data_IF_383980592815
#
_entry.id   IF_383980592815
#
_cell.length_a   1.000
_cell.length_b   1.000
_cell.length_c   1.000
_cell.angle_alpha   90.00
_cell.angle_beta   90.00
_cell.angle_gamma   90.00
#
_symmetry.space_group_name_H-M   'P 1'
#
loop_
_entity.id
_entity.type
_entity.pdbx_description
1 polymer ?
#
# COMPACT_ATOMS: atom_id res chain seq x y z
N UNK A 1 -16.58 -10.72 -22.08
CA UNK A 1 -17.38 -11.12 -20.88
C UNK A 1 -16.84 -11.94 -19.80
N UNK A 2 -15.83 -12.57 -19.93
CA UNK A 2 -15.19 -13.60 -19.47
C UNK A 2 -13.71 -13.14 -18.48
N UNK A 3 -13.42 -12.09 -18.77
CA UNK A 3 -12.16 -11.20 -18.07
C UNK A 3 -12.76 -10.12 -16.78
N UNK A 4 -14.13 -9.79 -17.08
CA UNK A 4 -14.35 -8.64 -16.34
C UNK A 4 -14.83 -9.36 -15.13
N UNK A 5 -15.79 -10.71 -14.91
CA UNK A 5 -16.11 -10.89 -13.80
C UNK A 5 -14.70 -11.86 -12.90
N UNK A 6 -14.27 -12.32 -13.75
CA UNK A 6 -12.76 -12.77 -12.72
C UNK A 6 -12.45 -11.52 -11.99
N UNK A 7 -11.82 -10.34 -12.50
CA UNK A 7 -11.02 -9.19 -11.65
C UNK A 7 -11.95 -8.71 -10.76
N UNK A 8 -13.43 -8.82 -10.85
CA UNK A 8 -14.37 -8.48 -9.87
C UNK A 8 -14.30 -9.57 -8.88
N UNK A 9 -14.45 -10.60 -8.80
CA UNK A 9 -14.44 -11.45 -7.88
C UNK A 9 -12.85 -11.84 -7.33
N UNK A 10 -11.75 -11.12 -8.03
CA UNK A 10 -10.23 -10.92 -7.25
C UNK A 10 -10.10 -9.70 -6.61
N UNK A 11 -11.07 -8.35 -6.79
CA UNK A 11 -10.78 -6.93 -6.16
C UNK A 11 -12.16 -7.77 -4.85
N UNK A 12 -12.82 -8.45 -5.26
CA UNK A 12 -13.61 -9.10 -3.65
C UNK A 12 -12.98 -9.45 -2.85
N UNK A 13 -11.84 -10.44 -3.17
CA UNK A 13 -11.11 -11.43 -2.78
C UNK A 13 -10.07 -10.66 -1.80
N UNK A 14 -9.61 -10.02 -2.43
CA UNK A 14 -7.78 -8.13 -1.93
C UNK A 14 -9.01 -7.58 -0.45
N UNK A 15 -9.98 -7.07 -1.22
CA UNK A 15 -10.67 -6.38 0.21
C UNK A 15 -11.01 -7.24 1.72
N UNK A 16 -11.58 -8.72 1.23
CA UNK A 16 -12.10 -9.33 2.07
C UNK A 16 -10.61 -9.68 3.11
N UNK A 17 -9.37 -9.93 2.36
CA UNK A 17 -8.06 -10.25 2.93
C UNK A 17 -7.75 -9.14 3.64
N UNK A 18 -7.95 -7.59 3.21
CA UNK A 18 -7.38 -6.80 4.15
C UNK A 18 -7.86 -6.24 5.14
N UNK A 19 -9.67 -6.62 5.03
CA UNK A 19 -10.29 -6.66 6.50
C UNK A 19 -10.34 -7.55 7.38
N UNK A 20 -9.59 -8.85 6.78
CA UNK A 20 -8.96 -9.93 7.87
C UNK A 20 -8.38 -9.51 8.47
N UNK A 21 -6.95 -8.86 7.63
CA UNK A 21 -5.63 -8.45 8.08
C UNK A 21 -5.91 -7.36 9.31
N UNK A 22 -6.77 -6.26 9.25
CA UNK A 22 -7.08 -5.36 9.96
C UNK A 22 -8.02 -6.08 11.18
N UNK A 23 -8.66 -6.91 11.25
CA UNK A 23 -9.58 -7.37 12.61
C UNK A 23 -8.58 -8.19 12.78
N UNK A 24 -7.44 -8.78 12.25
CA UNK A 24 -6.43 -9.42 12.66
C UNK A 24 -5.28 -8.68 13.70
N UNK A 25 -4.99 -7.23 13.34
CA UNK A 25 -4.50 -6.42 13.91
C UNK A 25 -5.09 -5.91 14.99
N UNK A 26 -6.35 -5.46 15.01
CA UNK A 26 -7.52 -5.16 16.01
C UNK A 26 -7.42 -6.06 17.30
N UNK A 27 -7.57 -7.09 16.78
CA UNK A 27 -7.81 -8.17 17.83
C UNK A 27 -7.21 -9.44 18.54
N UNK A 28 -5.99 -9.72 17.61
CA UNK A 28 -5.18 -10.29 18.19
C UNK A 28 -3.55 -9.82 18.27
N UNK A 29 -2.72 -10.72 18.54
CA UNK A 29 -1.27 -10.31 18.55
C UNK A 29 -0.86 -9.65 17.58
N UNK A 30 -0.45 -8.52 17.55
CA UNK A 30 0.44 -7.56 16.52
C UNK A 30 1.29 -8.01 16.58
N UNK A 31 2.37 -8.32 17.13
CA UNK A 31 3.29 -8.77 17.26
C UNK A 31 3.60 -10.09 16.55
N UNK A 32 3.01 -11.19 16.82
CA UNK A 32 2.76 -12.21 16.13
C UNK A 32 2.08 -12.41 15.19
N UNK A 33 1.14 -11.45 14.90
CA UNK A 33 0.52 -11.23 13.39
C UNK A 33 2.07 -10.46 12.35
N UNK A 34 2.56 -9.37 12.99
CA UNK A 34 3.66 -8.88 12.37
C UNK A 34 5.01 -9.54 11.70
N UNK A 35 5.20 -10.69 12.73
CA UNK A 35 6.42 -11.13 12.46
C UNK A 35 5.83 -12.58 11.16
N UNK A 36 4.78 -12.86 11.08
CA UNK A 36 4.30 -13.70 10.23
C UNK A 36 4.46 -12.89 8.64
N UNK A 37 3.46 -11.62 8.80
CA UNK A 37 3.76 -10.84 7.51
C UNK A 37 5.58 -10.07 7.30
N UNK A 38 6.06 -10.20 7.88
CA UNK A 38 7.62 -9.61 7.97
C UNK A 38 8.22 -10.72 6.58
N UNK A 39 7.65 -11.04 5.56
CA UNK A 39 8.47 -11.48 4.28
C UNK A 39 8.47 -10.80 3.18
N UNK A 40 8.93 -11.03 2.27
CA UNK A 40 9.32 -10.73 1.44
C UNK A 40 8.43 -11.04 0.48
N UNK A 41 7.53 -12.17 0.21
CA UNK A 41 7.06 -12.82 -0.43
C UNK A 41 5.41 -11.60 -0.03
N UNK A 42 5.01 -11.72 1.37
CA UNK A 42 4.15 -10.75 1.64
C UNK A 42 4.13 -9.38 1.24
N UNK A 43 5.12 -8.92 1.53
CA UNK A 43 5.67 -7.34 1.02
C UNK A 43 4.82 -7.09 -0.13
N UNK A 44 5.68 -8.21 -1.50
CA UNK A 44 5.65 -7.97 -2.38
C UNK A 44 3.96 -8.32 -3.04
N UNK A 45 3.27 -8.87 -2.29
CA UNK A 45 2.18 -9.10 -3.02
C UNK A 45 1.14 -7.54 -2.14
N UNK A 46 1.58 -7.28 -1.10
CA UNK A 46 1.06 -5.85 -0.54
C UNK A 46 0.91 -4.98 -1.64
N UNK A 47 2.51 -4.60 -2.18
CA UNK A 47 3.22 -4.21 -2.92
C UNK A 47 2.10 -4.09 -4.40
N UNK A 48 2.17 -5.17 -5.06
CA UNK A 48 1.38 -5.45 -6.32
C UNK A 48 -0.72 -5.37 -6.02
N UNK A 49 -0.81 -5.25 -4.92
CA UNK A 49 -2.36 -5.24 -4.45
C UNK A 49 -2.30 -3.93 -4.52
N UNK A 50 -1.33 -2.97 -3.65
CA UNK A 50 -1.33 -1.57 -3.65
C UNK A 50 -1.21 -0.90 -5.42
N UNK A 51 -0.24 -0.85 -5.80
CA UNK A 51 0.15 -0.67 -7.06
C UNK A 51 -1.55 -0.82 -8.42
N UNK A 52 -1.85 -2.07 -8.03
CA UNK A 52 -3.45 -2.68 -8.64
C UNK A 52 -4.28 -1.52 -8.54
N UNK A 53 -4.65 -1.04 -6.81
CA UNK A 53 -5.80 -0.40 -6.76
C UNK A 53 -5.13 1.16 -7.57
N UNK A 54 -3.88 1.42 -7.01
CA UNK A 54 -3.44 3.15 -7.42
C UNK A 54 -3.33 3.36 -8.87
N UNK A 55 -2.91 2.13 -9.74
CA UNK A 55 -3.11 2.02 -11.31
C UNK A 55 -4.64 2.13 -12.14
N UNK A 56 -5.45 1.50 -11.44
CA UNK A 56 -6.89 1.08 -12.05
C UNK A 56 -7.24 2.29 -11.32
N UNK A 57 -9.06 1.70 -12.19
CA UNK A 57 -10.13 2.69 -11.85
C UNK A 57 -10.04 3.68 -10.84
N UNK A 58 -10.57 4.82 -11.19
CA UNK A 58 -10.92 5.85 -9.79
C UNK A 58 -12.27 5.78 -9.39
N UNK A 59 -12.83 4.32 -9.01
CA UNK A 59 -14.00 4.44 -8.57
C UNK A 59 -13.70 4.69 -6.99
N UNK A 60 -14.85 4.78 -6.28
CA UNK A 60 -14.69 4.97 -4.31
C UNK A 60 -14.20 3.58 -3.97
N UNK A 61 -14.67 2.23 -4.71
CA UNK A 61 -14.05 1.54 -3.79
C UNK A 61 -11.98 1.11 -3.91
N UNK A 62 -11.99 1.39 -5.53
CA UNK A 62 -10.74 1.08 -5.32
C UNK A 62 -9.65 2.36 -4.86
N UNK A 63 -10.82 3.45 -4.52
CA UNK A 63 -9.90 4.57 -3.14
C UNK A 63 -9.45 4.31 -2.12
N UNK A 64 -11.05 3.58 -1.81
CA UNK A 64 -10.87 3.02 0.30
C UNK A 64 -9.89 2.11 -0.19
N UNK A 65 -10.16 1.08 -1.04
CA UNK A 65 -9.14 -0.49 -0.85
C UNK A 65 -8.08 -0.14 -0.88
N UNK A 66 -7.41 1.04 -1.54
CA UNK A 66 -5.47 1.21 -1.42
C UNK A 66 -5.19 2.00 -0.57
N UNK A 67 -5.96 3.04 0.48
CA UNK A 67 -6.00 3.30 1.34
C UNK A 67 -5.67 2.13 2.34
N UNK A 68 -6.66 1.56 2.74
CA UNK A 68 -6.69 0.50 3.61
C UNK A 68 -5.33 -0.37 3.45
N UNK A 69 -4.85 -1.23 2.33
CA UNK A 69 -3.77 -1.59 2.17
C UNK A 69 -2.44 -0.48 2.33
N UNK A 70 -2.55 0.33 2.49
CA UNK A 70 -1.47 1.40 2.93
C UNK A 70 -1.41 1.46 4.47
N UNK A 71 -2.59 1.56 5.47
CA UNK A 71 -2.49 1.20 6.44
C UNK A 71 -2.08 0.21 7.27
N UNK A 72 -2.48 -1.09 6.63
CA UNK A 72 -1.78 -2.39 6.43
C UNK A 72 -0.75 -2.40 6.51
N UNK A 73 0.38 -1.96 5.21
CA UNK A 73 1.61 -1.56 5.33
C UNK A 73 2.52 -1.21 5.92
N UNK A 74 1.31 0.33 6.93
CA UNK A 74 2.21 1.04 7.97
C UNK A 74 2.33 0.41 9.42
N UNK A 75 1.32 -0.37 9.64
CA UNK A 75 1.23 -1.01 10.67
C UNK A 75 2.04 -2.18 10.73
N UNK A 76 2.96 -2.80 9.51
CA UNK A 76 3.64 -3.97 9.46
C UNK A 76 5.72 -3.07 9.74
N UNK A 77 5.22 -1.65 8.92
CA UNK A 77 6.97 -1.16 9.16
C UNK A 77 6.79 -0.83 10.43
N UNK A 78 5.74 -0.58 11.37
CA UNK A 78 5.97 0.21 12.83
C UNK A 78 6.19 -0.95 13.31
N UNK A 79 5.70 -2.34 13.43
CA UNK A 79 5.63 -3.23 14.35
C UNK A 79 6.79 -3.94 13.61
N UNK A 80 7.49 -3.80 12.80
CA UNK A 80 8.78 -4.44 12.09
C UNK A 80 9.46 -3.95 11.41
N UNK A 81 10.61 -2.86 11.74
CA UNK A 81 11.12 -1.86 11.15
C UNK A 81 12.21 -2.79 10.00
N UNK A 82 12.21 -3.80 10.13
CA UNK A 82 13.08 -4.59 8.95
C UNK A 82 12.23 -5.58 8.20
N UNK A 83 11.28 -5.09 8.21
CA UNK A 83 10.09 -5.60 6.88
C UNK A 83 10.84 -5.01 5.90
N UNK A 84 10.70 -5.91 4.46
CA UNK A 84 11.85 -6.07 3.18
C UNK A 84 10.68 -4.60 2.41
N UNK A 85 10.46 -4.03 2.69
CA UNK A 85 9.65 -2.61 1.85
C UNK A 85 10.71 -2.29 0.86
N UNK A 86 12.13 -1.90 1.50
CA UNK A 86 12.92 -1.56 0.55
C UNK A 86 13.58 -2.44 -0.72
N UNK A 87 13.87 -3.69 -0.21
CA UNK A 87 14.52 -4.86 -1.16
C UNK A 87 13.23 -5.20 -1.89
N UNK A 88 11.89 -4.89 -1.70
CA UNK A 88 10.74 -5.30 -2.51
C UNK A 88 10.70 -3.93 -3.91
N UNK A 89 11.69 -3.16 -3.77
CA UNK A 89 11.52 -1.27 -4.22
C UNK A 89 9.70 -0.95 -3.61
N UNK A 90 9.02 -1.58 -2.74
CA UNK A 90 7.98 -0.70 -2.96
C UNK A 90 8.10 0.60 -1.90
N UNK A 91 9.19 0.97 -1.09
CA UNK A 91 9.73 2.31 -0.32
C UNK A 91 9.59 3.27 -1.47
N UNK A 92 10.07 2.42 -2.65
CA UNK A 92 10.56 3.71 -4.14
C UNK A 92 9.23 3.97 -4.72
N UNK A 93 8.64 3.24 -4.90
CA UNK A 93 7.05 3.75 -5.32
C UNK A 93 6.68 4.40 -4.12
N UNK A 94 6.48 4.13 -2.89
CA UNK A 94 5.66 4.66 -2.08
C UNK A 94 6.22 6.31 -1.89
N UNK A 95 7.25 6.53 -1.57
CA UNK A 95 8.15 8.18 -1.93
C UNK A 95 7.41 8.71 -3.56
N UNK A 96 7.47 8.05 -4.76
CA UNK A 96 7.39 8.29 -6.14
C UNK A 96 6.13 9.00 -5.63
N UNK A 97 4.75 8.13 -5.33
CA UNK A 97 3.38 8.28 -5.03
C UNK A 97 3.39 9.78 -4.06
N UNK A 98 3.81 9.50 -3.28
CA UNK A 98 3.95 10.85 -1.82
C UNK A 98 4.41 12.45 -2.88
N UNK A 99 5.30 12.31 -3.30
CA UNK A 99 5.92 13.26 -4.15
C UNK A 99 5.25 13.69 -5.21
N UNK A 100 4.04 13.33 -6.42
CA UNK A 100 3.21 13.41 -7.48
C UNK A 100 2.49 14.17 -6.52
N UNK A 101 1.99 15.20 -7.66
CA UNK A 101 2.30 15.72 -8.67
C UNK A 101 3.84 16.72 -8.50
N UNK A 102 4.05 17.04 -7.17
CA UNK A 102 4.71 18.30 -6.83
C UNK A 102 6.39 17.85 -7.68
N UNK A 103 7.17 16.81 -7.74
CA UNK A 103 7.85 16.31 -8.54
C UNK A 103 7.36 15.96 -9.75
N UNK A 104 7.94 16.04 -11.13
CA UNK A 104 8.06 15.80 -12.01
C UNK A 104 8.73 14.11 -12.32
N UNK A 105 7.78 13.56 -12.55
CA UNK A 105 8.46 12.07 -12.81
C UNK A 105 7.95 11.30 -14.59
N UNK A 106 8.56 10.88 -15.34
CA UNK A 106 8.33 10.25 -16.47
C UNK A 106 8.05 8.57 -15.92
N UNK A 107 8.22 8.28 -14.64
CA UNK A 107 7.47 7.48 -13.91
C UNK A 107 6.28 6.52 -14.69
N UNK A 108 6.24 5.12 -15.79
CA UNK A 108 5.08 4.94 -16.29
C UNK A 108 3.93 4.89 -14.94
N UNK A 109 4.14 4.54 -13.88
CA UNK A 109 3.49 4.24 -13.09
C UNK A 109 2.26 5.17 -12.26
N UNK A 110 3.20 6.60 -12.62
CA UNK A 110 2.40 8.08 -12.12
C UNK A 110 1.80 8.49 -13.67
N UNK A 111 1.87 7.60 -14.58
CA UNK A 111 0.49 8.19 -15.52
C UNK A 111 -0.66 7.88 -15.71
N UNK A 112 -0.99 6.88 -14.94
CA UNK A 112 -2.09 6.36 -14.44
C UNK A 112 -2.72 6.68 -13.16
N UNK A 113 -1.86 7.18 -12.46
CA UNK A 113 -1.99 7.96 -11.33
C UNK A 113 -2.80 9.50 -11.30
N UNK A 114 -3.98 9.53 -11.04
CA UNK A 114 -4.66 10.83 -10.45
C UNK A 114 -5.25 10.91 -9.67
N UNK A 115 -4.60 12.36 -9.22
CA UNK A 115 -5.21 12.59 -7.75
C UNK A 115 -6.52 13.85 -7.79
N UNK A 116 -7.35 13.43 -7.53
CA UNK A 116 -8.65 14.71 -8.02
C UNK A 116 -8.59 15.05 -6.10
N UNK A 117 -9.59 16.15 -6.20
CA UNK A 117 -10.10 16.33 -5.10
C UNK A 117 -11.29 15.86 -4.12
N UNK A 118 -11.26 14.19 -4.01
CA UNK A 118 -11.72 13.64 -2.82
C UNK A 118 -11.16 12.92 -1.36
N UNK A 119 -11.93 13.28 -0.94
CA UNK A 119 -11.31 12.62 0.91
C UNK A 119 -10.54 11.69 0.91
N UNK A 120 -10.69 10.25 -0.32
CA UNK A 120 -9.75 9.33 -0.41
C UNK A 120 -8.09 9.38 -0.83
N UNK A 121 -7.96 10.78 -1.70
CA UNK A 121 -6.97 11.38 -2.52
C UNK A 121 -6.06 11.59 -0.85
N UNK A 122 -6.96 12.75 -0.51
CA UNK A 122 -6.22 13.35 0.33
C UNK A 122 -5.33 12.63 1.36
N UNK A 123 -6.43 11.34 2.11
CA UNK A 123 -5.98 10.22 2.92
C UNK A 123 -5.13 9.57 2.59
N UNK A 124 -5.23 8.93 1.09
CA UNK A 124 -4.03 8.98 0.81
C UNK A 124 -2.52 9.61 0.77
N UNK A 125 -2.93 11.17 0.57
CA UNK A 125 -1.48 11.80 0.52
C UNK A 125 -1.10 11.69 1.78
N UNK A 126 -1.82 11.97 3.12
CA UNK A 126 -1.45 12.01 4.16
C UNK A 126 -1.07 10.35 5.03
N UNK A 127 -1.51 9.43 4.49
CA UNK A 127 -0.99 8.10 4.69
C UNK A 127 0.53 7.88 3.85
N UNK A 128 0.40 8.43 2.40
CA UNK A 128 2.15 8.17 1.89
C UNK A 128 3.06 9.04 2.40
N UNK A 129 3.23 10.15 3.14
CA UNK A 129 3.84 10.72 4.06
C UNK A 129 4.10 10.41 5.39
N UNK A 130 3.31 9.77 5.89
CA UNK A 130 3.23 9.36 7.29
C UNK A 130 4.70 7.87 6.98
N UNK A 131 3.67 7.28 6.16
CA UNK A 131 4.52 5.51 5.72
C UNK A 131 6.15 6.31 5.91
N UNK A 132 6.37 7.32 4.46
CA UNK A 132 7.71 7.73 4.42
C UNK A 132 8.40 8.22 5.44
N UNK A 133 7.53 9.02 6.55
CA UNK A 133 8.57 9.27 7.54
C UNK A 133 9.01 7.66 8.56
N UNK A 134 7.55 6.71 9.29
CA UNK A 134 8.46 5.65 9.40
C UNK A 134 9.52 4.75 8.66
N UNK A 135 9.38 4.43 7.58
CA UNK A 135 10.47 3.81 6.69
C UNK A 135 11.91 4.59 7.02
N UNK A 136 11.53 6.20 6.63
CA UNK A 136 12.94 6.97 7.01
C UNK A 136 13.77 6.54 8.61
N UNK A 137 12.93 6.19 9.42
CA UNK A 137 13.32 5.88 10.87
C UNK A 137 14.18 4.39 10.75
N UNK A 138 14.30 3.67 9.78
CA UNK A 138 14.88 2.39 9.37
C UNK A 138 15.93 2.93 9.39
N UNK A 139 17.28 2.31 10.05
CA UNK A 139 18.50 2.55 10.05
C UNK A 139 19.38 1.31 8.76
N UNK A 140 18.37 0.63 7.94
CA UNK A 140 18.40 0.03 6.65
C UNK A 140 18.95 1.05 5.40
N UNK A 141 18.33 2.12 5.69
CA UNK A 141 18.18 3.26 4.99
C UNK A 141 19.55 4.16 5.01
N UNK A 142 20.57 4.05 5.95
CA UNK A 142 21.83 4.48 5.47
C UNK A 142 22.86 3.82 5.20
N UNK A 143 22.71 3.04 4.66
CA UNK A 143 23.42 2.19 3.60
C UNK A 143 23.73 2.43 2.15
#
# INVERSE_FOLDING_TARGET
MSNSKNVEKLGGLVFRTIELLWNLFEHGDEEQISEQLNSRVTISLLQEAFLGQVTQSHSQYHRQLRNDILVVCSLIISLKPDAPFVETGFAKQLLLFASYPELRSNNPLVKNFKLTTSQEDFELKKLLFNTAVVLSRNPAINE
#
